data_IF_338617045831
#
_entry.id   IF_338617045831
#
_cell.length_a   1.000
_cell.length_b   1.000
_cell.length_c   1.000
_cell.angle_alpha   90.00
_cell.angle_beta   90.00
_cell.angle_gamma   90.00
#
_symmetry.space_group_name_H-M   'P 1'
#
loop_
_entity.id
_entity.type
_entity.pdbx_description
1 polymer ?
#
# COMPACT_ATOMS: atom_id res chain seq x y z
N UNK A 1 -19.14 -2.13 -9.56
CA UNK A 1 -18.55 -3.32 -8.70
C UNK A 1 -19.27 -4.37 -8.96
N UNK A 2 -19.30 -5.68 -9.73
CA UNK A 2 -19.18 -7.09 -9.61
C UNK A 2 -19.48 -7.38 -8.22
N UNK A 3 -20.40 -8.60 -7.65
CA UNK A 3 -20.36 -9.10 -6.68
C UNK A 3 -19.66 -10.63 -7.01
N UNK A 4 -18.14 -10.64 -6.46
CA UNK A 4 -17.31 -11.71 -6.50
C UNK A 4 -17.99 -12.73 -5.44
N UNK A 5 -17.97 -14.52 -6.56
CA UNK A 5 -18.56 -15.10 -5.56
C UNK A 5 -17.62 -15.84 -4.67
N UNK A 6 -17.75 -16.36 -3.50
CA UNK A 6 -17.21 -16.90 -2.46
C UNK A 6 -17.65 -18.31 -2.70
N UNK A 7 -16.49 -19.10 -2.21
CA UNK A 7 -16.68 -20.71 -2.39
C UNK A 7 -16.40 -20.62 -0.80
N UNK A 8 -16.97 -21.38 0.28
CA UNK A 8 -16.29 -22.00 1.47
C UNK A 8 -15.94 -23.09 1.39
N UNK A 9 -14.87 -24.11 2.27
CA UNK A 9 -14.41 -25.36 1.81
C UNK A 9 -13.57 -25.27 3.53
N UNK A 10 -14.44 -26.61 4.36
CA UNK A 10 -13.48 -26.71 5.31
C UNK A 10 -12.98 -28.25 5.29
N UNK A 11 -11.40 -28.07 5.73
CA UNK A 11 -10.53 -29.28 5.46
C UNK A 11 -9.83 -29.73 6.72
N UNK A 12 -9.35 -30.79 6.64
CA UNK A 12 -7.87 -31.08 7.12
C UNK A 12 -6.73 -31.60 6.86
N UNK A 13 -5.79 -30.65 6.51
CA UNK A 13 -5.04 -30.46 5.58
C UNK A 13 -3.40 -29.66 5.93
N UNK A 14 -2.56 -30.58 5.92
CA UNK A 14 -0.86 -29.53 6.71
C UNK A 14 -0.20 -28.85 5.57
N UNK A 15 -1.03 -28.84 4.52
CA UNK A 15 -1.00 -28.49 3.17
C UNK A 15 -1.25 -26.95 3.53
N UNK A 16 -2.38 -26.42 4.21
CA UNK A 16 -2.93 -25.81 4.64
C UNK A 16 -2.59 -24.95 5.92
N UNK A 17 -2.48 -23.34 5.94
CA UNK A 17 -2.21 -22.67 7.47
C UNK A 17 -3.42 -23.23 8.43
N UNK A 18 -3.23 -23.47 9.75
CA UNK A 18 -4.61 -23.28 10.92
C UNK A 18 -5.32 -22.56 10.68
N UNK A 19 -6.98 -22.36 11.23
CA UNK A 19 -7.52 -21.60 10.83
C UNK A 19 -8.53 -21.45 9.65
N UNK A 20 -8.87 -20.13 9.21
CA UNK A 20 -9.20 -19.49 8.28
C UNK A 20 -8.44 -18.46 7.27
N UNK A 21 -8.10 -19.10 6.23
CA UNK A 21 -7.70 -18.62 4.75
C UNK A 21 -8.30 -18.38 4.08
N UNK A 22 -7.69 -17.22 3.08
CA UNK A 22 -8.39 -16.99 1.76
C UNK A 22 -7.55 -16.61 0.13
N UNK A 23 -7.78 -17.56 -0.72
CA UNK A 23 -7.40 -16.79 -1.85
C UNK A 23 -7.94 -16.48 -2.86
N UNK A 24 -7.76 -15.84 -3.77
CA UNK A 24 -8.63 -15.41 -4.84
C UNK A 24 -7.99 -15.75 -6.38
N UNK A 25 -9.02 -16.28 -7.41
CA UNK A 25 -8.52 -16.87 -8.35
C UNK A 25 -8.14 -15.88 -9.30
N UNK A 26 -6.86 -15.71 -10.44
CA UNK A 26 -6.51 -14.85 -11.15
C UNK A 26 -8.01 -14.36 -12.21
N UNK A 27 -7.46 -13.44 -12.30
CA UNK A 27 -8.32 -12.63 -13.69
C UNK A 27 -9.70 -11.64 -12.83
N UNK A 28 -10.44 -11.01 -13.76
CA UNK A 28 -11.74 -10.02 -13.41
C UNK A 28 -13.09 -10.11 -13.32
N UNK A 29 -13.21 -11.70 -12.92
CA UNK A 29 -14.09 -12.80 -12.40
C UNK A 29 -13.76 -13.60 -11.77
N UNK A 30 -12.68 -13.10 -10.50
CA UNK A 30 -12.27 -14.43 -9.69
C UNK A 30 -13.34 -14.59 -8.49
N UNK A 31 -13.12 -16.02 -8.49
CA UNK A 31 -13.73 -16.47 -7.16
C UNK A 31 -12.99 -16.46 -6.27
N UNK A 32 -13.60 -15.95 -4.63
CA UNK A 32 -12.85 -16.17 -3.46
C UNK A 32 -12.98 -17.55 -3.05
N UNK A 33 -11.92 -18.53 -2.75
CA UNK A 33 -12.21 -19.66 -2.03
C UNK A 33 -11.59 -19.23 -0.47
N UNK A 34 -12.39 -19.48 0.09
CA UNK A 34 -12.38 -19.33 1.94
C UNK A 34 -12.14 -20.90 2.47
N UNK A 35 -11.04 -21.43 2.84
CA UNK A 35 -10.94 -22.20 3.48
C UNK A 35 -10.77 -22.34 4.83
N UNK A 36 -11.05 -23.07 6.00
CA UNK A 36 -11.27 -23.41 7.31
C UNK A 36 -10.52 -24.68 7.61
N UNK A 37 -9.09 -24.39 8.13
CA UNK A 37 -8.80 -25.96 8.07
C UNK A 37 -8.73 -26.23 9.50
N UNK A 38 -8.97 -27.47 9.84
CA UNK A 38 -9.36 -27.66 11.36
C UNK A 38 -8.32 -28.23 12.31
N UNK A 39 -6.97 -28.63 11.12
CA UNK A 39 -5.71 -29.19 11.52
C UNK A 39 -4.67 -27.66 12.00
N UNK A 40 -5.00 -27.86 13.69
CA UNK A 40 -4.98 -26.47 14.53
C UNK A 40 -3.04 -27.04 14.89
N UNK A 41 -2.42 -28.02 14.51
CA UNK A 41 -1.16 -28.60 14.46
C UNK A 41 -0.50 -27.86 13.12
N UNK A 42 -0.85 -27.59 12.10
CA UNK A 42 -0.78 -27.31 11.11
C UNK A 42 0.93 -26.19 11.07
N UNK A 43 1.25 -26.20 10.53
CA UNK A 43 2.61 -25.28 10.59
C UNK A 43 2.86 -24.72 8.96
N UNK A 44 2.14 -25.03 8.40
CA UNK A 44 2.43 -24.24 6.79
C UNK A 44 1.38 -22.58 7.77
N UNK A 45 2.64 -22.01 7.00
CA UNK A 45 2.05 -20.30 6.98
C UNK A 45 0.74 -19.57 6.08
N UNK A 46 -0.07 -18.51 6.77
CA UNK A 46 -1.15 -18.25 5.65
C UNK A 46 0.21 -17.12 4.67
N UNK A 47 -0.56 -17.31 3.68
CA UNK A 47 0.06 -16.43 2.51
C UNK A 47 1.26 -17.58 1.94
N UNK A 48 2.07 -18.92 1.84
CA UNK A 48 3.30 -19.60 2.01
C UNK A 48 3.32 -19.43 0.76
N UNK A 49 2.42 -19.19 -0.70
CA UNK A 49 2.52 -19.38 -1.81
C UNK A 49 2.23 -18.39 -2.53
N UNK A 50 1.98 -17.06 -2.04
CA UNK A 50 1.68 -16.14 -2.61
C UNK A 50 2.27 -15.37 -3.06
N UNK A 51 2.05 -15.35 -4.29
CA UNK A 51 2.82 -14.17 -5.19
C UNK A 51 2.39 -12.62 -5.53
N UNK A 52 1.11 -12.88 -4.89
CA UNK A 52 0.05 -10.96 -4.87
C UNK A 52 0.09 -10.70 -4.01
N UNK A 53 0.28 -9.69 -3.40
CA UNK A 53 -0.59 -9.53 -2.32
C UNK A 53 -1.15 -7.86 -2.52
N UNK A 54 -2.28 -7.56 -1.91
CA UNK A 54 -3.11 -6.10 -1.75
C UNK A 54 -3.38 -5.67 -0.12
N UNK A 55 -3.02 -4.56 0.17
CA UNK A 55 -3.58 -3.90 1.45
C UNK A 55 -4.41 -2.49 0.67
N UNK A 56 -5.42 -1.93 1.97
CA UNK A 56 -5.49 -0.81 1.84
C UNK A 56 -6.29 -0.19 2.84
N UNK A 57 -6.00 1.09 3.09
CA UNK A 57 -6.42 2.03 4.54
C UNK A 57 -7.31 3.53 3.99
N UNK A 58 -8.51 3.68 4.02
CA UNK A 58 -8.88 4.90 4.51
C UNK A 58 -8.56 6.17 5.72
N UNK A 59 -7.91 7.10 5.46
CA UNK A 59 -7.54 7.79 6.65
C UNK A 59 -8.03 8.63 6.01
N UNK A 60 -7.08 10.46 6.35
CA UNK A 60 -7.11 11.40 5.41
C UNK A 60 -7.07 11.65 4.14
N UNK A 61 -6.41 10.32 3.35
CA UNK A 61 -6.03 9.84 1.94
C UNK A 61 -6.37 8.57 1.90
N UNK A 62 -7.20 7.72 0.78
CA UNK A 62 -7.22 6.64 0.37
C UNK A 62 -6.18 6.05 0.10
N UNK A 63 -5.26 4.48 0.57
CA UNK A 63 -4.11 4.48 0.23
C UNK A 63 -4.69 3.08 -0.18
N UNK A 64 -4.21 2.67 -1.72
CA UNK A 64 -4.20 1.00 -2.03
C UNK A 64 -2.77 0.32 -1.93
N UNK A 65 -2.34 -0.40 -1.77
CA UNK A 65 -1.10 -0.96 -2.57
C UNK A 65 -1.18 -2.03 -3.29
N UNK A 66 -0.80 -2.92 -4.18
CA UNK A 66 -0.70 -4.17 -4.53
C UNK A 66 0.39 -4.37 -5.03
N UNK A 67 1.31 -5.75 -4.45
CA UNK A 67 2.69 -6.07 -4.50
C UNK A 67 2.18 -7.53 -5.27
N UNK A 68 3.44 -7.39 -6.41
CA UNK A 68 3.67 -9.12 -7.04
C UNK A 68 5.19 -9.22 -7.01
N UNK A 69 5.78 -10.31 -6.68
CA UNK A 69 7.06 -10.88 -6.94
C UNK A 69 7.23 -11.65 -7.48
N UNK A 70 6.48 -12.19 -8.66
CA UNK A 70 6.64 -12.40 -10.04
C UNK A 70 6.78 -11.49 -10.98
N UNK A 71 6.02 -10.33 -11.28
CA UNK A 71 6.67 -9.39 -11.93
C UNK A 71 7.38 -8.10 -11.38
N UNK A 72 7.45 -8.47 -10.18
CA UNK A 72 8.74 -7.46 -9.30
C UNK A 72 8.17 -5.99 -8.67
N UNK A 73 6.57 -6.08 -9.09
CA UNK A 73 6.29 -4.58 -9.12
C UNK A 73 5.05 -4.57 -7.45
N UNK A 74 5.51 -3.10 -7.35
CA UNK A 74 4.67 -2.85 -6.43
C UNK A 74 3.62 -1.38 -7.52
N UNK A 75 2.19 -2.03 -7.32
CA UNK A 75 1.53 -0.34 -7.59
C UNK A 75 0.94 0.24 -6.82
N UNK A 76 0.62 1.41 -6.58
CA UNK A 76 0.44 2.34 -5.25
C UNK A 76 -0.83 3.41 -6.09
N UNK A 77 -1.92 2.98 -5.36
CA UNK A 77 -3.12 4.20 -5.76
C UNK A 77 -3.72 4.50 -4.59
N UNK A 78 -3.37 6.25 -4.76
CA UNK A 78 -3.58 7.46 -3.89
C UNK A 78 -4.62 8.12 -4.38
N UNK A 79 -5.27 7.95 -3.34
CA UNK A 79 -6.67 9.35 -3.71
C UNK A 79 -6.97 10.40 -2.05
N UNK A 80 -6.66 11.50 -2.56
CA UNK A 80 -6.71 12.86 -1.36
C UNK A 80 -7.24 13.74 -2.22
N UNK A 81 -7.44 15.31 -1.36
CA UNK A 81 -8.03 16.15 -2.06
C UNK A 81 -6.93 16.85 -2.97
N UNK A 82 -7.60 17.45 -4.24
CA UNK A 82 -6.78 17.98 -5.13
C UNK A 82 -6.70 19.23 -5.50
N UNK A 83 -7.20 19.90 -4.33
CA UNK A 83 -6.85 21.41 -4.17
C UNK A 83 -5.54 21.96 -3.18
N UNK A 84 -4.81 21.11 -2.93
CA UNK A 84 -3.89 20.99 -1.62
C UNK A 84 -2.91 19.61 -1.63
N UNK A 85 -2.10 19.71 -1.83
CA UNK A 85 -0.98 18.64 -1.95
C UNK A 85 -1.39 17.73 -0.51
N UNK A 86 -0.74 16.63 -0.82
CA UNK A 86 -0.79 15.32 -0.04
C UNK A 86 -0.05 14.70 0.13
N UNK A 87 0.52 13.77 0.87
CA UNK A 87 1.51 12.67 1.28
C UNK A 87 1.26 11.59 2.10
N UNK A 88 1.92 10.25 1.27
CA UNK A 88 2.14 9.46 2.21
C UNK A 88 3.59 8.33 2.48
N UNK A 89 3.72 8.68 3.82
CA UNK A 89 5.04 7.66 4.08
C UNK A 89 5.28 6.60 4.38
N UNK A 90 5.42 5.72 4.42
CA UNK A 90 5.93 3.97 4.20
C UNK A 90 6.54 3.78 5.44
N UNK A 91 6.59 2.78 6.15
CA UNK A 91 7.40 1.99 7.07
C UNK A 91 7.52 2.76 8.44
N UNK A 92 6.83 3.97 8.72
CA UNK A 92 7.01 4.48 9.99
C UNK A 92 6.53 4.93 11.18
N UNK A 93 6.34 5.26 11.87
CA UNK A 93 5.18 5.30 12.61
C UNK A 93 4.80 6.77 13.19
N UNK A 94 6.43 7.60 13.17
CA UNK A 94 6.62 8.92 13.09
C UNK A 94 7.31 9.40 11.82
N UNK A 95 7.62 10.66 11.73
CA UNK A 95 8.64 11.55 10.83
C UNK A 95 9.87 11.04 11.42
N UNK A 96 9.80 10.88 12.63
CA UNK A 96 11.21 10.78 12.86
C UNK A 96 11.98 9.76 13.04
N UNK A 97 11.48 8.84 11.95
CA UNK A 97 11.57 7.10 11.75
C UNK A 97 12.68 7.78 10.38
N UNK A 98 12.16 8.79 9.85
CA UNK A 98 12.40 9.42 8.20
C UNK A 98 12.83 8.21 7.37
N UNK A 99 11.05 8.16 7.07
CA UNK A 99 10.36 7.43 6.55
C UNK A 99 10.79 7.94 4.26
N UNK A 100 10.64 7.01 3.36
CA UNK A 100 10.47 7.32 2.28
C UNK A 100 9.18 7.95 2.65
N UNK A 101 8.98 8.98 1.54
CA UNK A 101 7.42 9.51 1.10
C UNK A 101 7.28 10.04 0.17
N UNK A 102 5.92 9.41 -0.40
CA UNK A 102 5.79 10.34 -1.87
C UNK A 102 4.60 11.12 -1.63
N UNK A 103 4.98 12.16 -2.08
CA UNK A 103 4.12 13.74 -2.27
C UNK A 103 3.28 13.97 -3.46
N UNK A 104 2.16 14.30 -3.43
CA UNK A 104 1.29 14.60 -4.88
C UNK A 104 1.19 16.00 -4.55
N UNK A 105 1.52 17.01 -5.52
CA UNK A 105 0.90 18.20 -5.35
C UNK A 105 -0.14 18.57 -5.55
N UNK A 106 -0.59 19.96 -5.43
CA UNK A 106 -2.18 20.46 -5.70
C UNK A 106 -2.22 20.03 -7.28
N UNK A 107 -1.12 20.27 -7.94
CA UNK A 107 -1.22 20.18 -9.32
C UNK A 107 -1.04 19.07 -10.19
N UNK A 108 -0.87 17.95 -9.29
CA UNK A 108 -0.87 16.32 -9.34
C UNK A 108 0.58 16.17 -10.13
N UNK A 109 1.42 16.75 -9.27
CA UNK A 109 2.95 16.37 -9.60
C UNK A 109 3.72 15.69 -8.22
N UNK A 110 4.29 14.79 -9.08
CA UNK A 110 4.63 13.60 -8.21
C UNK A 110 6.24 13.47 -8.06
N UNK A 111 6.53 13.79 -6.70
CA UNK A 111 7.83 13.50 -5.82
C UNK A 111 8.34 12.90 -4.51
N UNK A 112 9.38 12.30 -4.60
CA UNK A 112 9.43 11.16 -3.36
C UNK A 112 10.76 12.27 -2.83
N UNK A 113 10.57 11.50 -1.44
CA UNK A 113 11.17 12.19 -0.31
C UNK A 113 11.30 11.29 0.73
N UNK A 114 12.83 11.69 1.14
CA UNK A 114 13.50 11.05 2.74
C UNK A 114 13.13 11.85 3.59
N UNK A 115 12.36 11.78 4.58
CA UNK A 115 11.69 12.62 5.70
C UNK A 115 12.63 12.89 6.56
N UNK A 116 12.78 13.79 7.36
CA UNK A 116 13.64 14.57 8.00
C UNK A 116 12.96 14.33 9.24
N UNK A 117 13.62 14.28 10.99
CA UNK A 117 12.99 14.43 12.00
C UNK A 117 12.24 16.02 12.16
N UNK A 118 10.59 15.97 12.16
CA UNK A 118 10.01 16.91 11.83
C UNK A 118 10.78 18.09 11.02
N UNK A 119 10.77 17.37 10.06
CA UNK A 119 11.95 18.11 8.85
C UNK A 119 11.06 17.89 7.55
N UNK A 120 11.08 18.92 6.76
CA UNK A 120 10.86 18.33 4.94
C UNK A 120 11.69 17.54 4.42
N UNK A 121 12.80 17.10 4.83
CA UNK A 121 13.28 15.81 4.40
C UNK A 121 14.43 16.23 3.05
N UNK A 122 15.04 15.44 2.16
CA UNK A 122 15.96 15.37 0.95
C UNK A 122 15.11 14.79 -0.08
N UNK A 123 14.70 15.39 -1.18
CA UNK A 123 14.11 15.08 -2.47
C UNK A 123 15.10 14.02 -3.13
N UNK A 124 14.35 12.74 -3.22
CA UNK A 124 15.05 11.54 -4.37
C UNK A 124 14.87 12.08 -5.38
N UNK A 125 15.84 10.91 -6.18
CA UNK A 125 15.98 11.02 -7.58
C UNK A 125 14.02 10.07 -7.86
N UNK A 126 13.09 10.19 -8.50
CA UNK A 126 12.22 9.63 -9.01
C UNK A 126 12.39 8.26 -9.21
N UNK A 127 11.53 7.31 -8.59
CA UNK A 127 12.20 5.95 -8.76
C UNK A 127 9.99 5.52 -9.21
N UNK A 128 9.30 6.17 -8.88
CA UNK A 128 8.14 6.07 -9.54
C UNK A 128 7.36 6.44 -10.87
N UNK A 129 6.83 5.03 -11.34
CA UNK A 129 6.31 5.93 -12.65
C UNK A 129 4.33 6.31 -12.79
N UNK A 130 4.22 7.01 -12.84
CA UNK A 130 2.98 7.82 -13.03
C UNK A 130 1.98 7.00 -14.16
N UNK A 131 0.89 6.05 -14.09
CA UNK A 131 0.28 5.05 -14.89
C UNK A 131 -0.75 5.83 -15.31
N UNK A 132 -1.18 6.56 -13.78
CA UNK A 132 -2.76 7.46 -14.28
C UNK A 132 -2.63 8.88 -13.29
N UNK A 133 -3.47 10.15 -13.68
CA UNK A 133 -3.90 10.76 -12.95
C UNK A 133 -5.40 11.45 -13.24
N UNK A 134 -6.10 11.70 -12.29
CA UNK A 134 -7.29 12.25 -12.30
C UNK A 134 -7.88 12.75 -11.29
N UNK A 135 -8.97 13.90 -11.79
CA UNK A 135 -9.66 14.57 -10.60
C UNK A 135 -10.89 14.30 -10.88
N UNK A 136 -11.56 13.91 -9.75
CA UNK A 136 -13.31 13.77 -10.06
C UNK A 136 -13.59 14.31 -9.01
N UNK A 137 -14.75 14.95 -8.87
CA UNK A 137 -15.31 15.68 -7.50
C UNK A 137 -14.47 15.89 -6.50
N UNK A 138 -13.91 17.07 -6.60
CA UNK A 138 -12.60 17.17 -5.75
C UNK A 138 -11.64 16.48 -5.42
N UNK A 139 -11.49 15.05 -5.47
CA UNK A 139 -10.53 14.25 -5.08
C UNK A 139 -9.47 13.79 -6.51
N UNK A 140 -8.43 13.91 -6.10
CA UNK A 140 -7.28 14.03 -7.14
C UNK A 140 -6.83 12.26 -6.98
N UNK A 141 -6.75 11.11 -7.64
CA UNK A 141 -6.49 9.92 -7.60
C UNK A 141 -5.31 9.83 -8.66
N UNK A 142 -3.84 8.93 -7.86
CA UNK A 142 -2.86 8.63 -9.16
C UNK A 142 -2.51 7.42 -8.67
N UNK A 143 -2.21 6.56 -9.90
CA UNK A 143 -1.54 5.43 -9.68
C UNK A 143 -0.48 5.53 -10.24
N UNK A 144 0.46 4.76 -8.90
CA UNK A 144 2.12 4.94 -9.63
C UNK A 144 2.38 3.50 -9.60
N UNK A 145 3.55 3.01 -10.53
CA UNK A 145 4.10 1.66 -10.06
C UNK A 145 5.50 1.91 -10.18
N UNK A 146 6.32 1.63 -9.17
CA UNK A 146 7.68 0.92 -9.04
C UNK A 146 8.33 -0.18 -8.63
N UNK A 147 9.47 -0.72 -8.67
CA UNK A 147 10.35 -2.03 -8.37
C UNK A 147 9.49 -2.02 -6.73
N UNK A 148 9.74 -3.58 -6.51
CA UNK A 148 9.90 -4.19 -4.91
C UNK A 148 11.12 -3.20 -3.93
N UNK A 149 11.81 -3.81 -4.74
CA UNK A 149 12.77 -2.96 -4.34
C UNK A 149 13.13 -1.26 -4.45
N UNK A 150 13.53 -1.02 -3.35
CA UNK A 150 13.91 0.19 -3.26
C UNK A 150 15.19 1.02 -3.83
N UNK A 151 14.92 2.19 -4.80
CA UNK A 151 16.02 2.62 -5.65
C UNK A 151 17.30 2.83 -4.73
N UNK A 152 17.57 3.45 -3.71
CA UNK A 152 18.32 3.13 -2.90
C UNK A 152 18.22 3.10 -1.17
N UNK A 153 19.01 2.86 -0.42
CA UNK A 153 18.75 2.70 1.10
C UNK A 153 17.14 3.67 1.77
N UNK A 154 17.31 4.85 1.34
CA UNK A 154 16.38 5.94 1.48
C UNK A 154 14.85 5.82 0.86
N UNK A 155 14.68 4.71 -0.16
CA UNK A 155 13.65 4.35 -0.52
C UNK A 155 13.08 3.26 0.24
N UNK A 156 11.74 3.49 0.43
CA UNK A 156 10.89 1.39 0.88
C UNK A 156 10.88 0.69 0.54
N UNK A 157 11.39 -0.35 1.07
CA UNK A 157 11.54 -1.57 -0.10
C UNK A 157 10.05 -2.79 0.30
N UNK A 158 9.63 -2.91 -0.11
CA UNK A 158 7.83 -3.78 -0.23
C UNK A 158 8.34 -5.15 -0.48
N UNK A 159 7.95 -6.00 0.54
CA UNK A 159 8.18 -7.36 0.43
C UNK A 159 6.35 -7.93 0.85
N UNK A 160 6.22 -8.88 -0.31
CA UNK A 160 5.21 -10.24 -0.31
C UNK A 160 5.27 -10.96 0.87
N UNK A 161 5.80 -10.54 1.77
CA UNK A 161 6.45 -11.59 3.07
C UNK A 161 5.16 -11.59 4.13
N UNK A 162 4.58 -12.58 4.70
CA UNK A 162 3.41 -12.14 5.63
C UNK A 162 4.05 -11.53 6.77
N UNK A 163 5.63 -11.68 6.99
CA UNK A 163 6.10 -10.95 8.66
C UNK A 163 5.62 -9.34 8.09
N UNK A 164 5.66 -8.55 6.73
CA UNK A 164 5.34 -7.50 6.27
C UNK A 164 3.78 -7.09 6.19
N UNK A 165 2.78 -7.98 6.12
CA UNK A 165 1.62 -8.38 6.21
C UNK A 165 0.77 -6.77 6.68
N UNK A 166 1.38 -5.92 7.08
CA UNK A 166 1.04 -4.99 7.90
C UNK A 166 2.28 -3.43 7.95
N UNK A 167 1.80 -2.44 7.36
CA UNK A 167 2.66 -1.95 6.90
C UNK A 167 2.29 -0.40 7.41
N UNK A 168 3.59 0.19 8.72
CA UNK A 168 2.54 1.43 9.54
C UNK A 168 2.92 2.62 8.25
N UNK A 169 2.17 3.82 8.01
CA UNK A 169 2.16 4.32 7.11
C UNK A 169 1.36 5.36 7.86
N UNK A 170 2.37 7.34 7.83
CA UNK A 170 1.72 8.68 7.92
C UNK A 170 0.90 9.15 6.40
N UNK A 171 0.23 9.69 6.76
CA UNK A 171 -0.69 10.53 5.89
C UNK A 171 -0.73 11.95 6.06
N UNK A 172 -0.44 12.48 5.25
CA UNK A 172 -0.26 14.19 5.42
C UNK A 172 -1.15 14.75 4.25
N UNK A 173 -2.19 16.05 4.62
CA UNK A 173 -2.75 17.19 3.50
C UNK A 173 -2.08 18.29 4.29
N UNK A 174 -1.61 18.84 3.27
CA UNK A 174 -1.23 20.36 3.04
C UNK A 174 -2.44 21.62 2.98
N UNK A 175 -1.79 22.93 3.43
CA UNK A 175 -3.20 23.56 3.36
C UNK A 175 -3.17 24.61 1.87
N UNK A 176 -2.23 24.20 0.56
CA UNK A 176 -2.09 25.03 -0.59
C UNK A 176 -1.64 23.80 -1.41
N UNK A 177 -1.45 24.45 -2.34
CA UNK A 177 -0.69 23.48 -3.69
C UNK A 177 0.73 22.90 -3.36
N UNK A 178 1.51 23.71 -2.90
CA UNK A 178 2.83 22.92 -3.24
C UNK A 178 2.76 22.83 -1.71
N UNK A 179 3.55 21.54 -1.89
CA UNK A 179 4.63 20.81 -0.64
C UNK A 179 4.98 21.80 0.53
N UNK A 180 4.49 21.38 1.50
CA UNK A 180 5.05 22.30 2.87
C UNK A 180 4.23 21.86 4.18
N UNK A 181 4.37 22.84 5.01
CA UNK A 181 3.65 22.31 6.55
C UNK A 181 2.51 21.60 6.56
N UNK A 182 2.16 20.29 7.01
CA UNK A 182 1.24 19.76 7.01
C UNK A 182 0.13 20.54 7.53
N UNK A 183 -1.34 20.89 6.92
CA UNK A 183 -2.62 20.88 7.62
C UNK A 183 -2.95 19.83 8.88
N UNK A 184 -3.12 18.71 8.02
CA UNK A 184 -3.50 17.47 9.09
C UNK A 184 -2.84 16.47 8.62
N UNK A 185 -2.68 15.43 9.53
CA UNK A 185 -1.74 13.99 9.42
C UNK A 185 -2.46 13.11 10.39
N UNK A 186 -2.52 12.25 10.09
CA UNK A 186 -2.87 10.96 10.77
C UNK A 186 -1.72 9.32 10.19
N UNK A 187 -1.28 9.00 11.63
CA UNK A 187 -0.48 7.55 11.37
C UNK A 187 -1.69 6.46 11.32
N UNK A 188 -1.60 5.86 10.37
CA UNK A 188 -2.22 4.48 10.09
C UNK A 188 -1.54 3.49 10.01
N UNK A 189 -2.20 2.06 9.69
CA UNK A 189 -1.60 1.08 9.19
C UNK A 189 -2.45 0.20 8.15
N UNK A 190 -1.59 -0.06 6.96
CA UNK A 190 -2.03 -0.94 6.04
C UNK A 190 -1.93 -1.94 5.99
N UNK A 191 -2.78 -2.86 5.73
CA UNK A 191 -3.32 -4.13 5.97
C UNK A 191 -3.95 -4.67 4.47
#
# INVERSE_FOLDING_TARGET
>A
GGRRPFVNRTTTDPAQPPGCSATVDSGTNATVHVFFNEMSASTTNCAAATTAVAGEVSSLIDVSVALDSETKRAILTLRGPASVWFGVAFGARSMADKPWTVVVDGSGGVSERQLGDHLPGTSLAPSVEVLSSSVSSGTRAIVLSRPLQGATPAHFTFSVAAADATIPILTAIGSGVSYGYHKDKAPTSLT
#
